data_IF_637285431568
#
_entry.id   IF_637285431568
#
_cell.length_a   1.000
_cell.length_b   1.000
_cell.length_c   1.000
_cell.angle_alpha   90.00
_cell.angle_beta   90.00
_cell.angle_gamma   90.00
#
_symmetry.space_group_name_H-M   'P 1'
#
loop_
_entity.id
_entity.type
_entity.pdbx_description
1 polymer ?
#
# COMPACT_ATOMS: atom_id res chain seq x y z
N UNK A 1 21.45 -5.24 -0.15
CA UNK A 1 19.97 -5.27 0.00
C UNK A 1 19.35 -3.47 -0.28
N UNK A 2 19.03 -3.53 -1.74
CA UNK A 2 18.10 -2.19 -2.11
C UNK A 2 16.58 -1.85 -1.14
N UNK A 3 16.52 -1.46 0.03
CA UNK A 3 15.52 -1.39 0.69
C UNK A 3 14.77 -0.08 0.26
N UNK A 4 13.80 -0.78 -0.51
CA UNK A 4 12.83 0.05 -1.02
C UNK A 4 12.26 1.33 0.23
N UNK A 5 12.50 2.50 -0.11
CA UNK A 5 11.95 3.09 0.92
C UNK A 5 10.35 3.29 0.39
N UNK A 6 8.92 2.37 1.01
CA UNK A 6 7.68 2.95 1.20
C UNK A 6 7.29 4.08 1.63
N UNK A 7 6.84 5.01 0.80
CA UNK A 7 5.67 5.94 0.90
C UNK A 7 4.80 5.78 1.73
N UNK A 8 4.88 5.78 3.23
CA UNK A 8 2.97 4.65 3.85
C UNK A 8 2.40 5.93 3.36
N UNK A 9 2.63 6.68 3.30
CA UNK A 9 1.30 7.90 3.18
C UNK A 9 0.82 7.75 1.63
N UNK A 10 1.22 7.58 0.72
CA UNK A 10 0.65 7.33 -0.68
C UNK A 10 0.31 6.02 -0.50
N UNK A 11 0.97 4.77 0.02
CA UNK A 11 0.55 3.54 0.09
C UNK A 11 -0.94 3.52 0.94
N UNK A 12 -1.39 3.92 1.76
CA UNK A 12 -2.43 4.32 2.43
C UNK A 12 -3.50 5.10 1.84
N UNK A 13 -3.01 6.07 1.21
CA UNK A 13 -3.91 7.18 0.08
C UNK A 13 -4.75 5.99 -1.18
N UNK A 14 -3.41 5.32 -1.16
CA UNK A 14 -4.15 4.18 -2.76
C UNK A 14 -5.00 3.12 -1.78
N UNK A 15 -4.67 2.80 -0.75
CA UNK A 15 -4.85 1.68 -0.41
C UNK A 15 -6.30 1.61 0.23
N UNK A 16 -6.77 2.61 1.10
CA UNK A 16 -7.48 2.83 1.57
C UNK A 16 -9.18 2.57 1.50
N UNK A 17 -9.80 3.14 0.23
CA UNK A 17 -11.10 2.52 -0.23
C UNK A 17 -10.95 1.09 -0.46
N UNK A 18 -9.79 0.54 -1.01
CA UNK A 18 -9.75 -1.26 -1.75
C UNK A 18 -9.82 -1.66 -0.14
N UNK A 19 -9.00 -1.73 1.18
CA UNK A 19 -8.90 -2.49 1.96
C UNK A 19 -10.36 -2.16 2.34
N UNK A 20 -10.78 -1.47 3.03
CA UNK A 20 -12.57 -1.21 3.62
C UNK A 20 -13.03 -1.74 2.54
N UNK A 21 -13.73 -1.92 1.36
CA UNK A 21 -14.35 -2.14 0.92
C UNK A 21 -14.13 -4.33 0.47
N UNK A 22 -12.70 -4.40 0.62
CA UNK A 22 -12.56 -5.69 0.51
C UNK A 22 -12.66 -6.36 1.77
N UNK A 23 -12.84 -5.85 2.96
CA UNK A 23 -13.18 -6.30 4.42
C UNK A 23 -14.48 -6.25 4.45
N UNK A 24 -15.23 -5.57 4.09
CA UNK A 24 -16.72 -5.27 4.07
C UNK A 24 -17.49 -6.87 3.17
N UNK A 25 -16.97 -6.72 2.12
CA UNK A 25 -16.94 -8.10 1.01
C UNK A 25 -16.59 -9.68 1.93
N UNK A 26 -15.38 -9.70 2.60
CA UNK A 26 -14.93 -10.93 3.35
C UNK A 26 -15.55 -10.76 4.47
N UNK A 27 -15.88 -10.15 5.13
CA UNK A 27 -17.31 -10.21 6.74
C UNK A 27 -18.54 -10.29 6.17
N UNK A 28 -18.72 -9.98 5.24
CA UNK A 28 -20.21 -9.99 4.97
C UNK A 28 -20.31 -11.80 3.95
N UNK A 29 -19.25 -12.24 3.55
CA UNK A 29 -18.98 -13.48 3.10
C UNK A 29 -19.04 -14.65 4.18
N UNK A 30 -18.62 -13.75 5.17
CA UNK A 30 -18.46 -15.42 6.24
C UNK A 30 -17.85 -14.15 7.44
N UNK A 31 -19.06 -13.68 8.67
CA UNK A 31 -19.35 -13.51 9.45
C UNK A 31 -18.55 -13.78 10.61
N UNK A 32 -17.63 -14.78 11.00
CA UNK A 32 -16.98 -15.74 11.79
C UNK A 32 -15.49 -15.21 11.59
N UNK A 33 -14.93 -14.33 10.60
CA UNK A 33 -13.82 -13.87 10.35
C UNK A 33 -13.39 -12.94 11.35
N UNK A 34 -12.05 -12.52 12.31
CA UNK A 34 -11.97 -11.40 12.94
C UNK A 34 -11.01 -10.14 11.57
N UNK A 35 -12.28 -9.19 12.30
CA UNK A 35 -12.05 -8.08 11.35
C UNK A 35 -10.35 -7.08 11.89
N UNK A 36 -10.09 -7.78 12.38
CA UNK A 36 -8.51 -7.00 12.74
C UNK A 36 -7.56 -7.88 12.02
N UNK A 37 -7.39 -8.82 12.20
CA UNK A 37 -6.92 -10.05 11.18
C UNK A 37 -6.79 -9.79 9.63
N UNK A 38 -8.20 -10.04 9.31
CA UNK A 38 -8.93 -9.73 7.77
C UNK A 38 -8.17 -8.75 7.20
N UNK A 39 -8.09 -7.22 7.96
CA UNK A 39 -7.74 -6.32 7.76
C UNK A 39 -6.15 -6.28 7.81
N UNK A 40 -5.22 -6.51 8.44
CA UNK A 40 -3.98 -6.90 8.19
C UNK A 40 -3.47 -7.59 7.09
N UNK A 41 -4.60 -8.90 6.66
CA UNK A 41 -4.22 -9.67 5.70
C UNK A 41 -4.49 -8.88 4.30
N UNK A 42 -5.47 -8.13 4.24
CA UNK A 42 -5.95 -6.88 3.02
C UNK A 42 -5.02 -6.06 2.92
N UNK A 43 -3.98 -5.12 3.63
CA UNK A 43 -3.20 -4.68 4.22
C UNK A 43 -1.32 -4.63 3.57
N UNK A 44 -1.48 -6.15 3.78
CA UNK A 44 -0.43 -6.75 3.20
C UNK A 44 -0.76 -7.33 1.79
N UNK A 45 -1.42 -7.82 1.29
CA UNK A 45 -2.02 -8.32 0.00
C UNK A 45 -1.85 -7.06 -1.00
N UNK A 46 -2.33 -5.65 -0.25
CA UNK A 46 -2.18 -4.35 -1.00
C UNK A 46 -0.59 -3.78 -1.04
N UNK A 47 -0.33 -4.37 -0.23
CA UNK A 47 0.98 -3.69 0.12
C UNK A 47 1.77 -4.40 -1.34
N UNK A 48 2.13 -5.59 -1.70
CA UNK A 48 2.51 -6.38 -2.36
C UNK A 48 2.14 -6.16 -3.68
N UNK A 49 0.82 -5.63 -3.78
CA UNK A 49 0.52 -5.00 -4.88
C UNK A 49 0.74 -4.06 -5.13
N UNK A 50 0.87 -2.67 -4.67
CA UNK A 50 1.98 -1.57 -4.32
C UNK A 50 2.96 -1.55 -5.07
N UNK A 51 3.58 -2.50 -4.44
CA UNK A 51 5.45 -2.51 -4.62
C UNK A 51 5.78 -3.15 -5.98
N UNK A 52 4.56 -3.58 -6.64
CA UNK A 52 4.68 -4.05 -7.96
C UNK A 52 4.49 -3.37 -9.18
N UNK A 53 3.92 -1.91 -8.49
CA UNK A 53 3.36 -1.05 -9.99
C UNK A 53 5.13 0.02 -10.03
N UNK A 54 5.25 -0.18 -11.45
CA UNK A 54 6.11 0.69 -12.11
C UNK A 54 6.51 2.31 -11.84
N UNK A 55 4.99 2.66 -11.69
CA UNK A 55 4.82 4.08 -11.49
C UNK A 55 5.42 4.89 -9.81
N UNK A 56 5.05 4.21 -9.19
CA UNK A 56 5.67 4.58 -7.80
C UNK A 56 7.32 4.78 -7.19
N UNK A 57 8.20 3.80 -8.40
CA UNK A 57 9.03 3.95 -8.21
C UNK A 57 9.98 5.15 -9.07
N UNK A 58 9.56 5.76 -10.07
CA UNK A 58 9.68 6.68 -10.73
C UNK A 58 9.76 8.30 -9.74
N UNK A 59 8.89 8.29 -8.87
CA UNK A 59 8.94 9.81 -7.78
C UNK A 59 9.34 9.79 -7.02
N UNK A 60 10.01 8.59 -6.46
CA UNK A 60 10.71 8.61 -5.19
C UNK A 60 11.84 9.27 -6.06
N UNK A 61 12.74 8.63 -6.78
CA UNK A 61 14.11 9.09 -7.55
C UNK A 61 14.11 10.83 -7.97
N UNK A 62 12.86 11.02 -8.16
CA UNK A 62 13.01 12.25 -8.72
C UNK A 62 12.65 13.73 -7.34
N UNK A 63 12.01 13.17 -6.12
CA UNK A 63 11.91 13.88 -4.82
C UNK A 63 13.44 13.83 -4.46
N UNK A 64 14.34 12.88 -4.42
CA UNK A 64 15.59 12.79 -3.81
C UNK A 64 17.07 13.64 -4.75
N UNK A 65 16.71 14.39 -6.07
CA UNK A 65 17.85 15.01 -6.46
C UNK A 65 18.05 16.43 -5.51
N UNK A 66 19.40 16.39 -4.58
CA UNK A 66 19.37 17.71 -4.54
C UNK A 66 20.03 18.20 -5.38
N UNK A 67 19.46 19.43 -5.12
CA UNK A 67 19.54 21.01 -6.32
C UNK A 67 20.60 21.08 -5.95
N UNK A 68 21.88 20.61 -6.22
CA UNK A 68 23.20 20.65 -7.07
C UNK A 68 23.47 20.91 -8.24
N UNK A 69 24.54 22.09 -8.44
CA UNK A 69 24.69 22.62 -9.72
C UNK A 69 23.54 23.93 -10.10
N UNK A 70 23.62 25.44 -10.11
CA UNK A 70 24.81 26.04 -10.00
C UNK A 70 24.54 27.74 -9.70
#
# INVERSE_FOLDING_TARGET
MITQQINLTRFFAWARERALRELETRLAANSQLDPNWTFSDIMQELLAEYQQQPDHLETERASEQPASLS
#
